data_IF_948704694061
#
_entry.id   IF_948704694061
#
_cell.length_a   1.000
_cell.length_b   1.000
_cell.length_c   1.000
_cell.angle_alpha   90.00
_cell.angle_beta   90.00
_cell.angle_gamma   90.00
#
_symmetry.space_group_name_H-M   'P 1'
#
loop_
_entity.id
_entity.type
_entity.pdbx_description
1 polymer ?
#
# COMPACT_ATOMS: atom_id res chain seq x y z
N UNK A 1 1.35 18.27 32.36
CA UNK A 1 1.97 17.80 31.17
C UNK A 1 3.19 19.36 31.02
N UNK A 2 4.33 19.15 30.47
CA UNK A 2 5.42 20.49 30.78
C UNK A 2 4.89 21.36 29.44
N UNK A 3 4.98 22.40 29.42
CA UNK A 3 4.59 23.49 28.12
C UNK A 3 5.11 23.28 26.80
N UNK A 4 6.41 22.59 27.19
CA UNK A 4 7.21 22.25 25.58
C UNK A 4 6.38 21.01 24.64
N UNK A 5 6.25 20.04 25.95
CA UNK A 5 5.60 18.66 25.03
C UNK A 5 3.98 19.15 24.33
N UNK A 6 3.29 20.09 24.43
CA UNK A 6 1.93 20.33 23.82
C UNK A 6 2.34 20.96 22.83
N UNK A 7 3.20 22.55 23.04
CA UNK A 7 3.67 23.25 21.74
C UNK A 7 4.36 22.09 20.36
N UNK A 8 4.61 21.44 20.80
CA UNK A 8 5.42 19.93 19.53
C UNK A 8 4.21 19.45 19.41
N UNK A 9 3.46 18.99 20.14
CA UNK A 9 1.97 18.35 20.05
C UNK A 9 0.77 19.17 18.93
N UNK A 10 0.92 20.01 19.36
CA UNK A 10 0.10 20.93 18.45
C UNK A 10 0.97 21.30 17.08
N UNK A 11 2.21 21.80 16.78
CA UNK A 11 2.37 21.51 15.76
C UNK A 11 2.86 20.46 14.73
N UNK A 12 2.72 19.51 15.92
CA UNK A 12 2.87 18.24 14.76
C UNK A 12 1.25 18.36 13.93
N UNK A 13 0.50 17.97 15.04
CA UNK A 13 -1.17 18.38 14.23
C UNK A 13 -1.26 19.51 13.30
N UNK A 14 -0.97 20.46 13.75
CA UNK A 14 -0.62 21.34 12.33
C UNK A 14 0.08 20.68 11.08
N UNK A 15 0.82 20.20 10.66
CA UNK A 15 1.68 19.75 10.01
C UNK A 15 1.06 18.50 9.55
N UNK A 16 0.59 17.97 9.81
CA UNK A 16 -0.78 16.72 9.89
C UNK A 16 -1.88 17.40 8.68
N UNK A 17 -2.59 18.27 9.52
CA UNK A 17 -3.70 19.08 8.62
C UNK A 17 -2.94 19.94 7.62
N UNK A 18 -2.02 20.36 7.65
CA UNK A 18 -1.53 21.20 6.28
C UNK A 18 -0.99 20.11 5.07
N UNK A 19 -0.40 18.98 5.60
CA UNK A 19 -0.18 18.08 4.84
C UNK A 19 -1.68 17.25 3.99
N UNK A 20 -2.65 17.34 4.94
CA UNK A 20 -3.91 16.64 4.10
C UNK A 20 -4.41 17.61 2.88
N UNK A 21 -4.32 18.69 3.93
CA UNK A 21 -5.14 19.82 2.56
C UNK A 21 -4.31 19.82 1.77
N UNK A 22 -3.35 19.87 1.58
CA UNK A 22 -2.23 19.79 -0.07
C UNK A 22 -2.48 18.71 -0.45
N UNK A 23 -2.95 17.12 -0.08
CA UNK A 23 -2.81 15.78 -0.64
C UNK A 23 -4.13 15.97 -1.17
N UNK A 24 -5.07 16.29 -0.43
CA UNK A 24 -6.95 16.42 -1.51
C UNK A 24 -6.90 17.65 -2.34
N UNK A 25 -6.11 18.83 -2.23
CA UNK A 25 -6.07 19.79 -3.18
C UNK A 25 -5.62 19.18 -4.27
N UNK A 26 -4.52 18.23 -4.41
CA UNK A 26 -3.36 17.51 -5.88
C UNK A 26 -4.95 16.48 -6.30
N UNK A 27 -5.20 15.77 -5.40
CA UNK A 27 -6.48 15.06 -5.92
C UNK A 27 -7.52 15.41 -6.39
N UNK A 28 -8.30 16.46 -5.89
CA UNK A 28 -9.16 17.51 -6.58
C UNK A 28 -8.63 18.02 -8.17
N UNK A 29 -7.38 18.42 -8.26
CA UNK A 29 -6.83 19.04 -9.23
C UNK A 29 -6.54 18.17 -10.18
N UNK A 30 -6.48 17.08 -10.07
CA UNK A 30 -6.18 15.32 -11.31
C UNK A 30 -7.02 14.68 -11.15
N UNK A 31 -7.91 14.81 -10.58
CA UNK A 31 -9.29 13.64 -10.62
C UNK A 31 -9.81 14.59 -12.02
N UNK A 32 -10.82 13.67 -13.01
CA UNK A 32 -11.60 13.44 -13.99
C UNK A 32 -13.05 13.99 -13.72
N UNK A 33 -13.12 13.15 -12.87
CA UNK A 33 -14.37 12.79 -12.45
C UNK A 33 -15.08 14.27 -11.53
N UNK A 34 -15.86 14.94 -12.28
CA UNK A 34 -15.82 16.59 -11.29
C UNK A 34 -17.11 16.36 -10.48
N UNK A 35 -17.75 15.08 -10.01
CA UNK A 35 -18.24 15.34 -8.63
C UNK A 35 -17.23 14.10 -7.92
N UNK A 36 -16.37 13.44 -7.78
CA UNK A 36 -15.15 13.46 -7.26
C UNK A 36 -14.33 13.96 -6.59
N UNK A 37 -13.68 15.18 -8.08
CA UNK A 37 -13.14 16.06 -7.85
C UNK A 37 -13.37 17.18 -6.41
N UNK A 38 -15.17 17.84 -6.75
CA UNK A 38 -15.33 18.53 -5.63
C UNK A 38 -15.79 18.13 -4.21
N UNK A 39 -15.67 16.71 -4.20
CA UNK A 39 -15.52 15.91 -2.78
C UNK A 39 -14.09 15.86 -2.42
N UNK A 40 -12.82 15.81 -3.13
CA UNK A 40 -11.75 16.11 -2.55
C UNK A 40 -11.49 17.50 -2.45
N UNK A 41 -12.37 18.49 -3.12
CA UNK A 41 -12.10 19.88 -3.00
C UNK A 41 -12.56 20.03 -1.76
N UNK A 42 -13.64 19.84 -1.27
CA UNK A 42 -14.22 19.94 0.26
C UNK A 42 -13.66 19.13 1.46
N UNK A 43 -12.79 17.89 1.08
CA UNK A 43 -11.99 17.78 2.01
C UNK A 43 -10.96 18.67 2.39
N UNK A 44 -10.54 19.00 1.32
CA UNK A 44 -9.08 19.99 1.19
C UNK A 44 -9.27 21.02 2.18
N UNK A 45 -10.93 22.01 1.83
CA UNK A 45 -11.25 22.67 2.68
C UNK A 45 -11.69 22.69 4.29
N UNK A 46 -11.56 21.42 4.71
CA UNK A 46 -12.29 21.00 5.98
C UNK A 46 -10.79 20.84 6.81
N UNK A 47 -9.81 19.96 6.11
CA UNK A 47 -8.28 20.06 6.50
C UNK A 47 -7.59 21.45 6.76
N UNK A 48 -8.39 22.70 6.25
CA UNK A 48 -7.74 23.77 5.87
C UNK A 48 -8.13 24.44 7.26
N UNK A 49 -9.10 24.26 7.43
CA UNK A 49 -10.24 24.63 8.66
C UNK A 49 -9.29 23.84 10.02
N UNK A 50 -8.90 22.90 9.66
CA UNK A 50 -8.56 22.22 11.11
C UNK A 50 -7.21 22.96 11.30
N UNK A 51 -6.60 23.01 9.97
CA UNK A 51 -5.07 23.67 10.25
C UNK A 51 -4.93 25.37 10.95
N UNK A 52 -6.45 25.65 10.37
CA UNK A 52 -6.47 26.91 11.21
C UNK A 52 -7.02 27.01 12.75
N UNK A 53 -7.98 26.24 12.95
CA UNK A 53 -7.87 25.74 14.35
C UNK A 53 -6.92 25.49 15.03
N UNK A 54 -5.45 24.58 14.73
CA UNK A 54 -4.54 24.29 15.82
C UNK A 54 -3.60 25.79 15.54
N UNK A 55 -3.48 26.31 14.68
CA UNK A 55 -2.89 28.09 14.40
C UNK A 55 -3.51 28.97 15.75
N UNK A 56 -4.61 28.95 15.64
CA UNK A 56 -5.06 29.20 16.67
C UNK A 56 -5.12 29.04 18.18
N UNK A 57 -5.00 27.59 18.40
CA UNK A 57 -4.53 26.86 19.42
C UNK A 57 -2.99 27.24 19.99
N UNK A 58 -1.61 27.01 19.03
CA UNK A 58 -0.72 27.61 19.04
C UNK A 58 -0.43 28.73 19.23
N UNK A 59 -0.99 30.08 19.21
CA UNK A 59 -1.48 31.58 19.19
C UNK A 59 -1.95 31.79 20.25
N UNK A 60 -3.13 30.69 21.31
CA UNK A 60 -3.81 31.02 22.13
C UNK A 60 -2.05 30.40 23.69
N UNK A 61 -1.38 29.96 23.17
CA UNK A 61 -0.08 29.93 23.62
C UNK A 61 0.86 30.47 24.01
N UNK A 62 0.54 31.94 23.42
CA UNK A 62 1.60 33.22 23.39
C UNK A 62 2.98 32.63 22.51
N UNK A 63 2.92 31.63 21.73
CA UNK A 63 4.00 31.23 20.84
C UNK A 63 3.80 31.61 19.10
N UNK A 64 5.07 31.86 18.48
CA UNK A 64 4.98 31.97 17.08
C UNK A 64 3.92 31.17 16.11
N UNK A 65 3.03 31.06 15.70
CA UNK A 65 2.60 29.81 14.50
C UNK A 65 4.08 30.18 13.66
N UNK A 66 4.57 28.29 13.17
CA UNK A 66 5.08 28.37 12.37
C UNK A 66 4.38 28.17 10.89
N UNK A 67 5.27 28.80 9.76
CA UNK A 67 4.85 28.53 8.73
C UNK A 67 5.16 27.13 8.11
N UNK A 68 4.43 26.37 7.68
CA UNK A 68 4.80 24.69 7.78
C UNK A 68 4.18 24.83 5.77
N UNK A 69 5.19 23.98 5.25
CA UNK A 69 5.23 23.23 3.98
C UNK A 69 4.85 21.90 3.95
N UNK A 70 4.13 21.82 2.83
CA UNK A 70 3.73 20.07 2.83
C UNK A 70 4.73 19.31 2.61
N UNK A 71 5.07 18.46 3.84
CA UNK A 71 5.99 16.97 3.89
C UNK A 71 6.90 16.80 2.69
N UNK A 72 7.87 15.74 2.75
CA UNK A 72 8.36 14.97 2.16
C UNK A 72 7.35 14.12 1.55
N UNK A 73 6.82 13.11 2.24
CA UNK A 73 5.84 12.34 1.60
C UNK A 73 4.69 12.55 1.00
N UNK A 74 4.62 13.66 1.67
CA UNK A 74 2.84 14.73 0.64
C UNK A 74 3.56 15.07 -0.97
N UNK A 75 4.40 15.65 -0.61
CA UNK A 75 4.86 16.07 -1.82
C UNK A 75 5.25 14.99 -3.19
N UNK A 76 5.67 13.61 -2.41
CA UNK A 76 5.87 12.52 -3.30
C UNK A 76 4.32 12.14 -3.56
N UNK A 77 3.97 11.61 -2.79
CA UNK A 77 2.12 11.48 -3.06
C UNK A 77 1.81 12.53 -3.92
N UNK A 78 1.75 13.23 -3.82
CA UNK A 78 1.45 14.40 -5.44
C UNK A 78 1.76 14.62 -5.99
N UNK A 79 3.09 14.09 -5.79
CA UNK A 79 3.94 14.00 -7.76
C UNK A 79 3.32 12.59 -7.99
N UNK A 80 3.01 11.38 -7.70
CA UNK A 80 2.72 10.00 -8.04
C UNK A 80 0.75 10.17 -8.32
N UNK A 81 0.33 10.90 -7.70
CA UNK A 81 -1.24 11.64 -8.34
C UNK A 81 -1.20 12.06 -9.54
N UNK A 82 -0.16 13.25 -9.81
CA UNK A 82 -0.34 13.60 -11.10
C UNK A 82 0.27 13.23 -12.02
N UNK A 83 1.04 11.98 -11.66
CA UNK A 83 2.02 11.26 -12.85
C UNK A 83 1.11 9.81 -12.99
N UNK A 84 0.40 9.17 -12.20
CA UNK A 84 -0.35 7.75 -12.29
C UNK A 84 -2.21 7.97 -11.96
N UNK A 85 -2.30 9.34 -11.87
CA UNK A 85 -3.76 9.58 -11.45
C UNK A 85 -3.89 9.20 -9.77
N UNK A 86 -5.13 9.78 -9.24
CA UNK A 86 -5.73 9.72 -7.79
C UNK A 86 -5.93 8.40 -7.45
N UNK A 87 -6.59 7.58 -8.44
CA UNK A 87 -6.61 5.92 -7.90
C UNK A 87 -5.53 5.37 -7.54
N UNK A 88 -4.54 5.37 -7.71
CA UNK A 88 -2.91 5.38 -7.64
C UNK A 88 -2.75 5.66 -6.55
N UNK A 89 -2.95 6.63 -5.46
CA UNK A 89 -2.30 6.38 -3.96
C UNK A 89 -3.71 7.08 -3.13
N UNK A 90 -4.66 6.91 -3.69
CA UNK A 90 -6.05 6.30 -2.72
C UNK A 90 -5.95 5.67 -1.93
N UNK A 91 -6.00 4.33 -1.94
CA UNK A 91 -5.04 3.17 -1.00
C UNK A 91 -4.25 3.89 -0.05
N UNK A 92 -3.29 4.42 -0.61
CA UNK A 92 -2.39 4.93 0.79
C UNK A 92 -2.84 5.89 1.77
N UNK A 93 -3.10 6.89 0.81
CA UNK A 93 -4.72 8.06 1.52
C UNK A 93 -5.44 7.50 2.48
N UNK A 94 -5.64 6.63 2.26
CA UNK A 94 -7.17 5.74 2.82
C UNK A 94 -6.29 5.08 4.39
N UNK A 95 -4.90 4.66 4.04
CA UNK A 95 -4.47 4.17 5.19
C UNK A 95 -3.77 4.89 5.74
N UNK A 96 -3.70 6.18 5.61
CA UNK A 96 -3.20 7.26 6.67
C UNK A 96 -3.86 7.81 7.04
N UNK A 97 -5.13 8.09 6.94
CA UNK A 97 -6.85 8.58 7.35
C UNK A 97 -6.98 7.93 8.85
N UNK A 98 -7.03 6.24 8.07
CA UNK A 98 -6.65 5.64 9.15
C UNK A 98 -6.16 5.77 10.47
N UNK A 99 -5.10 5.78 10.28
CA UNK A 99 -4.11 6.09 11.56
C UNK A 99 -4.41 7.50 11.70
N UNK A 100 -4.57 8.69 11.21
CA UNK A 100 -4.58 10.16 11.85
C UNK A 100 -6.28 10.35 12.50
N UNK A 101 -7.19 9.47 12.09
CA UNK A 101 -8.38 9.09 12.56
C UNK A 101 -8.00 8.88 14.44
N UNK A 102 -7.32 8.10 14.78
CA UNK A 102 -7.22 7.37 15.97
C UNK A 102 -6.58 8.17 16.79
N UNK A 103 -5.69 9.48 16.11
CA UNK A 103 -4.66 10.51 17.06
C UNK A 103 -5.17 11.31 17.99
N UNK A 104 -6.55 11.97 17.65
CA UNK A 104 -7.15 12.96 17.93
C UNK A 104 -7.81 12.49 19.36
N UNK A 105 -8.49 11.54 19.15
CA UNK A 105 -8.96 10.74 20.35
C UNK A 105 -8.58 10.68 21.61
N UNK A 106 -7.12 10.42 22.21
CA UNK A 106 -6.78 11.22 23.42
C UNK A 106 -6.61 12.36 23.50
N UNK A 107 -6.72 13.46 22.95
CA UNK A 107 -6.16 14.84 23.08
C UNK A 107 -7.43 15.71 23.24
N UNK A 108 -7.75 16.25 24.75
CA UNK A 108 -8.78 16.75 24.81
C UNK A 108 -9.25 18.77 24.01
N UNK A 109 -7.95 18.90 23.79
CA UNK A 109 -8.01 19.88 22.90
C UNK A 109 -9.21 19.75 21.42
N UNK A 110 -8.39 18.95 20.95
CA UNK A 110 -9.01 17.62 19.25
C UNK A 110 -10.38 17.51 19.70
N UNK A 111 -11.00 16.81 20.81
CA UNK A 111 -12.05 16.44 21.51
C UNK A 111 -13.05 17.98 21.33
N UNK A 112 -12.61 18.67 22.13
CA UNK A 112 -13.49 19.98 21.84
C UNK A 112 -13.60 20.84 21.04
N UNK A 113 -12.54 20.49 19.64
CA UNK A 113 -12.69 21.40 18.70
C UNK A 113 -13.84 20.41 17.86
N UNK A 114 -14.38 18.96 17.95
CA UNK A 114 -15.31 18.55 17.30
C UNK A 114 -14.20 17.18 16.29
N UNK A 115 -12.90 17.55 16.35
CA UNK A 115 -11.65 16.88 15.32
C UNK A 115 -11.81 15.35 15.21
N UNK A 116 -12.00 14.74 16.40
CA UNK A 116 -12.05 12.96 15.91
C UNK A 116 -13.21 12.80 15.62
N UNK A 117 -14.73 13.48 15.42
CA UNK A 117 -15.62 12.94 14.37
C UNK A 117 -15.69 13.54 13.04
N UNK A 118 -15.04 14.71 12.91
CA UNK A 118 -14.63 14.71 11.58
C UNK A 118 -13.47 14.21 10.87
N UNK A 119 -12.37 13.54 11.64
CA UNK A 119 -11.48 12.82 11.13
C UNK A 119 -12.29 11.36 10.62
N UNK A 120 -13.22 10.79 11.83
CA UNK A 120 -13.37 9.37 11.31
C UNK A 120 -14.55 9.83 9.78
N UNK A 121 -15.38 10.50 9.75
CA UNK A 121 -15.88 11.06 8.56
C UNK A 121 -14.96 10.82 7.86
N UNK A 122 -14.10 11.43 7.36
CA UNK A 122 -12.87 12.01 6.28
C UNK A 122 -12.44 10.51 5.98
N UNK A 123 -12.43 9.50 6.93
CA UNK A 123 -11.83 8.01 6.79
C UNK A 123 -12.56 7.27 6.14
N UNK A 124 -14.02 7.51 6.63
CA UNK A 124 -14.99 6.60 6.05
C UNK A 124 -14.89 7.14 4.62
N UNK A 125 -15.24 8.77 4.26
CA UNK A 125 -15.57 8.92 2.76
C UNK A 125 -14.29 8.69 1.62
N UNK A 126 -13.07 8.64 2.57
CA UNK A 126 -11.82 8.07 1.66
C UNK A 126 -11.96 6.58 1.25
N UNK A 127 -12.71 5.93 2.53
CA UNK A 127 -12.52 4.13 2.04
C UNK A 127 -13.81 3.97 1.23
N UNK A 128 -14.55 4.57 1.54
CA UNK A 128 -15.58 4.71 0.18
C UNK A 128 -15.36 4.99 -1.40
N UNK A 129 -14.34 6.10 -1.20
CA UNK A 129 -13.82 6.72 -2.44
C UNK A 129 -12.60 5.42 -3.16
N UNK A 130 -11.88 4.93 -2.22
CA UNK A 130 -10.75 4.03 -2.76
C UNK A 130 -10.98 2.71 -3.04
N UNK A 131 -12.59 2.19 -2.74
CA UNK A 131 -13.19 0.76 -3.42
C UNK A 131 -13.59 1.42 -4.52
N UNK A 132 -12.97 0.97 -5.71
CA UNK A 132 -13.60 0.83 -6.98
C UNK A 132 -15.19 0.37 -7.11
N UNK A 133 -16.01 0.71 -7.23
CA UNK A 133 -17.44 0.54 -7.78
C UNK A 133 -18.32 1.81 -8.35
N UNK A 134 -19.24 1.39 -9.28
CA UNK A 134 -19.96 2.03 -9.50
C UNK A 134 -21.18 2.45 -8.67
N UNK A 135 -21.47 1.92 -8.04
CA UNK A 135 -22.75 1.38 -6.67
C UNK A 135 -21.78 2.41 -5.43
N UNK A 136 -21.39 3.20 -5.61
CA UNK A 136 -20.36 3.99 -4.41
C UNK A 136 -21.95 4.37 -3.63
N UNK A 137 -22.99 4.78 -3.73
CA UNK A 137 -24.40 5.46 -3.59
C UNK A 137 -25.55 4.51 -2.90
N UNK A 138 -25.36 3.14 -3.08
CA UNK A 138 -26.35 2.26 -2.95
C UNK A 138 -25.89 1.46 -1.63
N UNK A 139 -27.45 1.04 -0.39
CA UNK A 139 -26.60 0.27 0.63
C UNK A 139 -25.87 -0.29 0.98
N UNK A 140 -25.22 -0.66 -0.09
CA UNK A 140 -24.05 -1.87 0.10
C UNK A 140 -22.74 -0.85 0.65
N UNK A 141 -22.50 -0.54 0.37
CA UNK A 141 -21.57 1.32 0.93
C UNK A 141 -21.18 0.91 2.18
N UNK A 142 -22.42 0.52 3.07
CA UNK A 142 -22.14 0.75 4.75
C UNK A 142 -21.78 -0.14 5.26
N UNK A 143 -21.91 -1.54 4.77
CA UNK A 143 -21.43 -3.14 5.01
C UNK A 143 -19.90 -3.16 4.75
N UNK A 144 -18.88 -2.34 3.62
CA UNK A 144 -18.05 -2.71 3.44
C UNK A 144 -17.44 -1.85 4.14
N UNK A 145 -17.79 -0.79 5.42
CA UNK A 145 -17.05 0.15 5.79
C UNK A 145 -16.20 -0.75 7.02
N UNK A 146 -16.59 -1.42 6.87
CA UNK A 146 -16.03 -2.39 8.28
C UNK A 146 -14.76 -3.72 7.77
N UNK A 147 -13.89 -3.44 7.32
CA UNK A 147 -12.45 -3.80 6.63
C UNK A 147 -12.82 -4.85 6.36
N UNK A 148 -12.05 -5.00 4.77
CA UNK A 148 -11.56 -5.98 4.26
C UNK A 148 -11.29 -5.67 2.63
N UNK A 149 -11.04 -4.74 1.95
CA UNK A 149 -10.71 -4.55 0.26
C UNK A 149 -9.66 -3.70 0.41
N UNK A 150 -8.76 -4.60 0.87
CA UNK A 150 -6.99 -4.34 -0.52
C UNK A 150 -7.17 -3.35 -1.48
N UNK A 151 -7.55 -1.99 -2.02
CA UNK A 151 -7.57 -1.42 -2.89
C UNK A 151 -6.72 -1.41 -3.66
N UNK A 152 -6.23 -2.24 -5.27
CA UNK A 152 -5.21 -2.35 -6.22
C UNK A 152 -4.48 -1.82 -6.21
N UNK A 153 -4.31 -0.03 -5.93
CA UNK A 153 -3.44 0.72 -6.16
C UNK A 153 -2.19 0.72 -5.04
N UNK A 154 -3.11 0.67 -3.51
CA UNK A 154 -1.86 0.23 -2.54
C UNK A 154 -1.46 -0.91 -2.96
N UNK A 155 -1.84 -1.68 -3.08
CA UNK A 155 -1.43 -3.20 -3.46
C UNK A 155 -0.04 -3.13 -4.53
N UNK A 156 0.00 -2.34 -5.58
CA UNK A 156 0.16 -2.05 -6.65
C UNK A 156 1.79 -1.36 -6.12
N UNK A 157 2.00 0.10 -5.63
CA UNK A 157 2.74 0.36 -4.86
C UNK A 157 3.63 -0.71 -3.56
N UNK A 158 2.71 -0.63 -2.88
CA UNK A 158 3.28 -2.23 -2.46
C UNK A 158 4.39 -3.21 -2.22
N UNK A 159 3.79 -3.81 -3.57
CA UNK A 159 4.19 -5.10 -4.63
C UNK A 159 5.66 -4.37 -5.51
N UNK A 160 5.27 -3.52 -5.75
CA UNK A 160 6.37 -2.83 -6.46
C UNK A 160 8.07 -2.48 -5.44
N UNK A 161 7.75 -1.66 -4.21
CA UNK A 161 8.51 -2.01 -3.10
C UNK A 161 9.10 -3.11 -2.87
N UNK A 162 7.68 -3.90 -2.37
CA UNK A 162 8.47 -5.46 -1.74
C UNK A 162 9.45 -6.16 -2.75
N UNK A 163 8.89 -6.00 -4.15
CA UNK A 163 9.55 -6.87 -5.46
C UNK A 163 11.08 -6.25 -5.53
N UNK A 164 11.24 -5.32 -5.31
CA UNK A 164 12.44 -4.25 -5.81
C UNK A 164 13.09 -4.80 -4.38
N UNK A 165 12.79 -4.80 -3.28
CA UNK A 165 13.11 -5.36 -1.80
C UNK A 165 14.51 -6.24 -2.18
N UNK A 166 13.38 -7.32 -2.47
CA UNK A 166 13.71 -8.81 -2.34
C UNK A 166 14.62 -8.84 -3.73
N UNK A 167 14.70 -8.40 -4.77
CA UNK A 167 16.05 -8.37 -5.87
C UNK A 167 17.18 -8.08 -5.42
N UNK A 168 17.52 -6.82 -4.25
CA UNK A 168 18.64 -6.21 -4.00
C UNK A 168 18.87 -7.08 -2.56
N UNK A 169 18.16 -7.64 -1.79
CA UNK A 169 18.60 -8.31 -0.76
C UNK A 169 18.82 -9.54 -0.94
N UNK A 170 18.30 -10.31 -1.95
CA UNK A 170 18.71 -11.37 -2.30
C UNK A 170 20.15 -11.55 -2.82
N UNK A 171 20.44 -10.49 -4.32
CA UNK A 171 21.16 -10.33 -4.89
C UNK A 171 22.38 -9.93 -4.10
N UNK A 172 22.24 -8.87 -3.51
CA UNK A 172 23.39 -8.84 -2.72
C UNK A 172 23.64 -9.29 -1.83
N UNK A 173 22.82 -9.91 -0.62
CA UNK A 173 23.39 -11.60 0.00
C UNK A 173 24.07 -12.21 -0.91
N UNK A 174 23.80 -12.36 -2.20
CA UNK A 174 24.72 -13.66 -3.05
C UNK A 174 25.75 -13.00 -3.45
N UNK A 175 25.45 -11.81 -3.83
CA UNK A 175 27.53 -11.12 -4.54
C UNK A 175 28.48 -10.98 -3.14
N UNK A 176 27.66 -10.58 -1.65
CA UNK A 176 28.42 -10.51 -0.44
C UNK A 176 29.20 -12.11 -0.12
N UNK A 177 28.38 -12.94 -0.72
CA UNK A 177 28.27 -14.45 -0.34
C UNK A 177 29.80 -15.04 -1.17
N UNK A 178 29.47 -14.58 -2.53
CA UNK A 178 30.83 -15.13 -3.41
C UNK A 178 31.72 -14.15 -3.12
N UNK A 179 32.00 -12.86 -2.78
CA UNK A 179 33.08 -11.96 -2.74
C UNK A 179 33.78 -12.73 -1.13
N UNK A 180 33.09 -13.01 -0.38
CA UNK A 180 33.77 -13.38 0.62
C UNK A 180 34.10 -14.52 0.73
N UNK A 181 33.81 -15.58 -0.11
CA UNK A 181 35.08 -16.74 -0.90
C UNK A 181 35.53 -16.15 -1.76
N UNK A 182 36.60 -15.16 -1.57
CA UNK A 182 37.20 -14.87 -2.57
C UNK A 182 37.77 -15.05 -4.09
N UNK A 183 36.36 -15.15 -4.28
CA UNK A 183 36.42 -15.40 -5.53
C UNK A 183 36.85 -14.24 -6.89
N UNK A 184 37.32 -14.63 -8.00
CA UNK A 184 37.64 -14.09 -9.22
C UNK A 184 36.64 -12.92 -9.12
N UNK A 185 36.63 -11.47 -9.94
CA UNK A 185 35.56 -10.38 -9.86
C UNK A 185 34.82 -11.29 -11.47
N UNK A 186 34.89 -11.73 -11.99
CA UNK A 186 34.40 -12.04 -13.09
C UNK A 186 33.25 -13.53 -12.74
N UNK A 187 33.83 -13.67 -11.73
CA UNK A 187 33.07 -15.56 -10.97
C UNK A 187 31.87 -14.43 -10.51
N UNK A 188 32.06 -13.54 -9.14
CA UNK A 188 31.30 -12.56 -8.81
C UNK A 188 30.41 -11.85 -9.68
N UNK A 189 30.81 -11.29 -10.66
CA UNK A 189 29.95 -11.12 -11.94
C UNK A 189 28.50 -11.54 -12.65
N UNK A 190 29.69 -12.98 -12.88
CA UNK A 190 28.51 -13.83 -13.85
C UNK A 190 27.33 -14.39 -12.44
N UNK A 191 27.96 -14.93 -11.11
CA UNK A 191 26.97 -15.14 -10.41
C UNK A 191 25.67 -14.14 -9.93
N UNK A 192 26.14 -12.67 -9.77
CA UNK A 192 25.28 -11.72 -9.35
C UNK A 192 23.99 -11.77 -10.92
N UNK A 193 24.66 -11.91 -11.97
CA UNK A 193 23.79 -11.82 -12.92
C UNK A 193 23.20 -13.01 -13.15
N UNK A 194 23.06 -14.23 -12.75
CA UNK A 194 22.32 -15.39 -12.70
C UNK A 194 21.56 -14.92 -11.95
N UNK A 195 22.02 -14.78 -10.70
CA UNK A 195 20.99 -14.82 -9.08
C UNK A 195 20.17 -13.39 -9.62
N UNK A 196 20.41 -12.89 -10.30
CA UNK A 196 19.29 -11.90 -11.06
C UNK A 196 18.22 -12.14 -11.84
N UNK A 197 18.92 -12.80 -12.55
CA UNK A 197 17.98 -13.63 -14.14
C UNK A 197 17.23 -14.98 -13.26
N UNK A 198 18.08 -15.70 -12.83
CA UNK A 198 16.80 -16.69 -11.51
C UNK A 198 15.79 -16.09 -10.63
N UNK A 199 16.22 -15.08 -9.84
CA UNK A 199 14.94 -14.56 -9.12
C UNK A 199 14.13 -13.86 -9.78
N UNK A 200 14.39 -12.88 -10.92
CA UNK A 200 13.67 -12.35 -11.83
C UNK A 200 12.42 -13.16 -12.45
N UNK A 201 13.04 -14.37 -13.02
CA UNK A 201 12.13 -15.68 -13.30
C UNK A 201 11.48 -16.00 -13.06
N UNK A 202 12.45 -16.73 -11.30
CA UNK A 202 11.26 -17.55 -10.18
C UNK A 202 10.17 -16.58 -10.32
N UNK A 203 10.09 -15.30 -9.65
CA UNK A 203 9.24 -14.39 -9.05
C UNK A 203 8.04 -14.29 -10.10
N UNK A 204 8.31 -13.76 -11.90
CA UNK A 204 7.57 -13.64 -12.48
C UNK A 204 6.48 -14.74 -12.95
N UNK A 205 7.09 -16.29 -12.80
CA UNK A 205 6.51 -17.51 -12.68
C UNK A 205 5.40 -17.21 -11.44
N UNK A 206 6.24 -17.42 -10.24
CA UNK A 206 5.13 -17.17 -8.97
C UNK A 206 4.11 -16.72 -8.96
N UNK A 207 4.43 -15.24 -9.34
CA UNK A 207 2.87 -14.33 -9.46
C UNK A 207 2.39 -14.78 -10.75
N UNK A 208 2.40 -14.65 -11.99
CA UNK A 208 2.11 -15.79 -13.00
C UNK A 208 1.10 -16.90 -12.29
N UNK A 209 1.56 -17.99 -11.94
CA UNK A 209 0.83 -18.76 -11.14
C UNK A 209 -0.17 -18.42 -9.90
N UNK A 210 0.34 -17.40 -9.25
CA UNK A 210 -0.90 -17.16 -8.24
C UNK A 210 -1.76 -16.51 -9.03
N UNK A 211 -1.59 -15.54 -9.55
CA UNK A 211 -3.16 -15.01 -10.18
C UNK A 211 -3.80 -15.96 -10.72
N UNK A 212 -3.40 -16.64 -11.93
CA UNK A 212 -4.21 -17.31 -12.15
C UNK A 212 -4.71 -18.63 -11.81
N UNK A 213 -3.77 -19.26 -9.85
CA UNK A 213 -4.98 -19.83 -9.30
C UNK A 213 -5.88 -19.32 -8.90
N UNK A 214 -4.97 -17.88 -8.51
CA UNK A 214 -6.22 -17.03 -7.68
C UNK A 214 -7.98 -16.99 -9.09
N UNK A 215 -7.45 -16.92 -9.85
CA UNK A 215 -8.66 -16.29 -10.79
C UNK A 215 -9.32 -17.88 -10.62
N UNK A 216 -9.07 -19.12 -11.28
CA UNK A 216 -9.09 -20.49 -11.66
C UNK A 216 -10.06 -20.86 -9.67
N UNK A 217 -9.53 -20.89 -9.24
CA UNK A 217 -10.41 -20.47 -7.40
C UNK A 217 -11.50 -19.50 -7.56
N UNK A 218 -11.93 -18.60 -8.01
CA UNK A 218 -12.65 -17.36 -7.81
C UNK A 218 -14.06 -18.15 -8.81
N UNK A 219 -13.17 -18.23 -10.41
CA UNK A 219 -13.98 -18.69 -11.34
C UNK A 219 -15.18 -20.28 -10.90
N UNK A 220 -14.44 -20.89 -10.21
CA UNK A 220 -15.25 -22.12 -10.13
C UNK A 220 -16.38 -22.24 -8.74
N UNK A 221 -15.87 -21.08 -7.70
CA UNK A 221 -16.93 -20.45 -6.77
C UNK A 221 -17.86 -19.76 -7.49
N UNK A 222 -17.63 -19.06 -8.71
CA UNK A 222 -18.78 -18.42 -9.00
C UNK A 222 -19.75 -19.02 -10.12
N UNK A 223 -19.28 -20.30 -10.42
CA UNK A 223 -19.57 -21.33 -11.65
C UNK A 223 -20.68 -22.10 -10.32
N UNK A 224 -20.06 -22.54 -9.00
CA UNK A 224 -20.98 -23.06 -8.30
C UNK A 224 -22.19 -21.93 -8.04
N UNK A 225 -22.42 -20.78 -7.52
CA UNK A 225 -22.78 -20.38 -7.12
C UNK A 225 -24.21 -20.19 -8.39
N UNK A 226 -23.52 -19.87 -9.43
CA UNK A 226 -24.28 -20.05 -10.41
C UNK A 226 -25.33 -20.96 -10.75
N UNK A 227 -25.21 -22.30 -10.53
CA UNK A 227 -25.97 -23.21 -10.81
C UNK A 227 -26.21 -23.30 -9.63
N UNK A 228 -25.94 -22.99 -7.86
CA UNK A 228 -27.55 -22.77 -7.10
C UNK A 228 -28.22 -22.14 -7.50
N UNK A 229 -27.82 -21.19 -8.15
CA UNK A 229 -28.87 -19.75 -8.33
C UNK A 229 -29.95 -20.46 -9.75
N UNK A 230 -29.60 -21.08 -10.19
CA UNK A 230 -30.65 -21.95 -10.90
C UNK A 230 -31.11 -22.87 -10.43
N UNK A 231 -30.69 -23.71 -9.83
CA UNK A 231 -31.08 -25.22 -9.01
C UNK A 231 -32.13 -25.12 -7.92
N UNK A 232 -31.85 -23.69 -7.12
CA UNK A 232 -32.11 -23.77 -5.74
C UNK A 232 -32.42 -22.24 -5.46
N UNK A 233 -32.92 -21.15 -6.52
CA UNK A 233 -33.33 -19.56 -5.85
C UNK A 233 -33.72 -19.75 -4.80
N UNK A 234 -34.84 -20.34 -4.28
CA UNK A 234 -35.60 -19.89 -3.25
C UNK A 234 -34.75 -20.11 -1.92
N UNK A 235 -33.30 -21.11 -1.81
CA UNK A 235 -32.34 -21.44 -0.67
C UNK A 235 -31.46 -19.84 -0.48
N UNK A 236 -30.86 -19.55 -1.82
CA UNK A 236 -30.37 -18.16 -2.35
C UNK A 236 -30.49 -16.63 -1.61
N UNK A 237 -32.10 -17.29 -2.02
CA UNK A 237 -32.82 -15.96 -1.67
C UNK A 237 -32.74 -15.79 0.21
N UNK A 238 -32.85 -16.99 1.04
CA UNK A 238 -33.09 -17.11 2.38
C UNK A 238 -31.10 -16.81 3.07
N UNK A 239 -30.27 -16.92 2.16
CA UNK A 239 -29.14 -17.09 2.52
C UNK A 239 -28.14 -15.95 2.32
N UNK A 240 -29.00 -15.13 0.94
CA UNK A 240 -29.04 -13.41 1.37
C UNK A 240 -29.87 -13.04 1.93
N UNK A 241 -30.70 -13.02 1.97
CA UNK A 241 -31.51 -12.69 3.41
C UNK A 241 -30.93 -12.54 4.85
N UNK A 242 -30.12 -13.90 5.32
CA UNK A 242 -29.70 -14.08 6.26
C UNK A 242 -28.18 -13.21 6.16
N UNK A 243 -27.56 -13.07 5.19
CA UNK A 243 -26.22 -12.14 4.23
C UNK A 243 -26.54 -11.12 5.75
N UNK A 244 -27.73 -10.39 4.51
CA UNK A 244 -27.87 -8.64 5.02
C UNK A 244 -28.97 -9.00 6.50
N UNK A 245 -29.51 -9.87 7.31
CA UNK A 245 -29.29 -10.10 8.85
C UNK A 245 -28.01 -9.96 9.39
N UNK A 246 -27.25 -10.58 9.18
CA UNK A 246 -26.10 -10.63 9.60
C UNK A 246 -25.57 -9.14 10.04
N UNK A 247 -25.76 -8.33 8.83
CA UNK A 247 -25.12 -7.06 8.10
C UNK A 247 -25.90 -5.84 9.34
N UNK A 248 -27.19 -6.33 10.07
CA UNK A 248 -27.67 -5.85 10.51
C UNK A 248 -29.17 -4.94 10.25
N UNK A 249 -29.66 -5.52 9.10
CA UNK A 249 -30.90 -5.31 8.65
C UNK A 249 -31.85 -5.87 9.57
N UNK A 250 -33.15 -5.68 10.25
CA UNK A 250 -34.41 -6.11 10.14
C UNK A 250 -34.77 -7.07 9.74
N UNK A 251 -35.70 -8.34 9.91
CA UNK A 251 -35.10 -9.59 9.11
C UNK A 251 -36.48 -9.51 7.92
N UNK A 252 -37.55 -8.85 8.49
CA UNK A 252 -38.71 -8.29 7.23
C UNK A 252 -38.07 -7.77 6.20
N UNK A 253 -36.82 -6.64 6.32
CA UNK A 253 -36.52 -6.01 5.33
C UNK A 253 -35.67 -6.33 4.14
N UNK A 254 -34.40 -7.77 5.38
CA UNK A 254 -33.89 -8.37 4.52
C UNK A 254 -34.01 -9.45 3.40
N UNK A 255 -35.39 -10.16 4.32
CA UNK A 255 -35.97 -10.56 3.42
C UNK A 255 -36.48 -10.31 2.11
N UNK A 256 -37.21 -9.28 2.62
CA UNK A 256 -37.79 -8.31 1.22
C UNK A 256 -36.42 -7.75 0.12
N UNK A 257 -35.68 -7.34 0.49
CA UNK A 257 -34.36 -7.55 -0.12
C UNK A 257 -33.76 -8.08 -1.23
N UNK A 258 -33.46 -9.06 -0.63
CA UNK A 258 -32.89 -10.33 -1.26
C UNK A 258 -33.66 -11.20 -2.14
N UNK A 259 -35.29 -11.03 -2.02
CA UNK A 259 -35.90 -11.03 -2.99
C UNK A 259 -35.80 -10.47 -4.03
N UNK A 260 -35.57 -9.25 -4.04
CA UNK A 260 -35.96 -8.43 -5.37
C UNK A 260 -34.69 -8.47 -6.08
N UNK A 261 -33.60 -8.70 -5.42
CA UNK A 261 -32.11 -8.89 -5.73
C UNK A 261 -32.15 -10.03 -6.69
N UNK A 262 -32.22 -11.59 -5.99
CA UNK A 262 -32.80 -12.98 -6.72
C UNK A 262 -33.19 -12.88 -7.85
N UNK A 263 -34.77 -12.19 -7.62
CA UNK A 263 -35.99 -12.01 -8.65
C UNK A 263 -35.14 -11.41 -10.43
N UNK A 264 -34.03 -10.38 -10.06
CA UNK A 264 -33.46 -9.57 -11.01
C UNK A 264 -32.39 -10.72 -11.90
N UNK A 265 -32.26 -11.32 -12.76
CA UNK A 265 -31.82 -12.45 -12.87
C UNK A 265 -30.03 -11.97 -13.58
N UNK A 266 -30.63 -10.73 -14.12
CA UNK A 266 -29.20 -10.02 -14.67
C UNK A 266 -28.36 -9.36 -13.72
N UNK A 267 -28.41 -9.38 -12.50
CA UNK A 267 -27.71 -8.84 -11.51
C UNK A 267 -27.46 -9.78 -10.22
N UNK A 268 -28.24 -10.94 -10.02
CA UNK A 268 -28.46 -11.48 -8.87
C UNK A 268 -27.26 -12.53 -8.76
N UNK A 269 -26.73 -12.98 -10.01
CA UNK A 269 -25.18 -13.69 -9.70
C UNK A 269 -24.34 -12.76 -9.34
N UNK A 270 -24.32 -11.52 -9.81
CA UNK A 270 -22.83 -10.91 -9.36
C UNK A 270 -23.37 -9.95 -7.85
N UNK A 271 -24.27 -10.58 -7.68
CA UNK A 271 -25.20 -9.86 -6.09
C UNK A 271 -24.59 -10.60 -4.97
N UNK A 272 -25.01 -12.06 -5.48
CA UNK A 272 -24.24 -12.99 -4.59
C UNK A 272 -22.93 -13.12 -4.24
N UNK A 273 -22.10 -12.99 -5.48
CA UNK A 273 -20.78 -13.21 -6.02
C UNK A 273 -20.18 -11.94 -4.97
N UNK A 274 -20.55 -10.89 -4.80
CA UNK A 274 -20.11 -10.01 -4.00
C UNK A 274 -20.32 -9.86 -2.60
N UNK A 275 -21.98 -10.07 -2.21
CA UNK A 275 -22.11 -9.99 -0.88
C UNK A 275 -21.83 -11.78 -0.29
N UNK A 276 -21.80 -12.47 -0.77
CA UNK A 276 -21.45 -14.09 -0.07
C UNK A 276 -19.92 -14.39 -0.39
N UNK A 277 -19.52 -14.46 -1.77
CA UNK A 277 -18.39 -14.97 -1.78
C UNK A 277 -17.11 -13.97 -1.03
N UNK A 278 -17.54 -12.49 -1.18
CA UNK A 278 -16.85 -11.71 -1.34
C UNK A 278 -15.96 -11.37 -2.50
N UNK A 279 -15.96 -11.64 -4.00
CA UNK A 279 -15.40 -11.39 -5.05
C UNK A 279 -16.06 -10.57 -5.54
N UNK A 280 -15.06 -9.44 -6.26
CA UNK A 280 -15.13 -8.16 -7.05
C UNK A 280 -14.95 -8.98 -8.71
N UNK A 281 -16.14 -9.32 -9.05
CA UNK A 281 -15.86 -9.81 -10.77
C UNK A 281 -15.06 -8.78 -11.45
N UNK A 282 -14.39 -7.38 -11.47
CA UNK A 282 -13.96 -6.40 -12.15
C UNK A 282 -12.43 -6.96 -11.71
N UNK A 283 -12.15 -7.53 -10.28
CA UNK A 283 -10.41 -7.52 -9.83
C UNK A 283 -10.07 -8.49 -10.66
N UNK A 284 -11.02 -9.59 -11.30
CA UNK A 284 -10.69 -11.03 -11.94
C UNK A 284 -9.87 -10.81 -13.21
N UNK A 285 -10.58 -9.15 -13.85
CA UNK A 285 -9.98 -9.41 -15.01
C UNK A 285 -8.55 -8.76 -15.47
N UNK A 286 -7.61 -8.46 -14.24
CA UNK A 286 -6.09 -8.06 -14.36
C UNK A 286 -5.73 -9.48 -14.96
N UNK A 287 -4.20 -9.44 -15.97
CA UNK A 287 -3.67 -10.21 -17.29
C UNK A 287 -2.34 -10.67 -15.87
N UNK A 288 -2.39 -11.78 -15.86
CA UNK A 288 -1.75 -12.60 -15.04
C UNK A 288 0.22 -12.26 -15.73
N UNK A 289 0.25 -12.27 -17.42
CA UNK A 289 1.08 -11.95 -17.83
C UNK A 289 1.68 -10.54 -17.53
N UNK A 290 0.94 -9.40 -17.14
CA UNK A 290 1.36 -8.28 -16.68
C UNK A 290 1.53 -8.09 -15.40
N UNK A 291 1.03 -8.89 -14.27
CA UNK A 291 1.81 -9.05 -12.93
C UNK A 291 2.52 -9.76 -12.99
N UNK A 292 3.66 -10.54 -13.77
CA UNK A 292 4.32 -11.16 -13.73
C UNK A 292 5.87 -10.56 -14.45
N UNK A 293 5.10 -9.58 -15.61
CA UNK A 293 6.29 -8.83 -16.60
C UNK A 293 6.41 -7.79 -15.44
N UNK A 294 5.65 -7.31 -14.32
CA UNK A 294 5.78 -6.02 -13.60
C UNK A 294 7.07 -6.47 -12.18
N UNK A 295 6.67 -8.16 -11.72
CA UNK A 295 7.79 -8.37 -10.97
C UNK A 295 9.26 -9.01 -10.96
N UNK A 296 8.84 -9.17 -12.73
CA UNK A 296 10.49 -9.60 -13.15
C UNK A 296 11.46 -8.47 -13.04
N UNK A 297 10.49 -7.39 -13.77
CA UNK A 297 11.09 -6.04 -13.84
C UNK A 297 11.50 -5.57 -12.45
N UNK A 298 10.64 -5.24 -11.32
CA UNK A 298 10.86 -4.51 -10.04
C UNK A 298 11.90 -5.52 -9.46
N UNK A 299 11.91 -6.75 -9.53
CA UNK A 299 13.55 -7.30 -8.94
C UNK A 299 14.45 -7.48 -9.89
N UNK A 300 14.51 -7.38 -10.70
CA UNK A 300 15.30 -7.14 -11.86
C UNK A 300 15.89 -5.36 -11.31
N UNK A 301 15.02 -4.64 -11.22
CA UNK A 301 15.68 -3.51 -11.03
C UNK A 301 16.53 -3.30 -9.48
N UNK A 302 15.49 -3.57 -8.35
CA UNK A 302 16.43 -4.20 -7.62
C UNK A 302 17.94 -4.83 -7.15
N UNK A 303 18.20 -5.85 -7.92
CA UNK A 303 19.12 -6.75 -8.06
C UNK A 303 20.47 -6.43 -8.88
N UNK A 304 19.83 -5.19 -9.70
CA UNK A 304 21.12 -4.28 -10.65
C UNK A 304 22.39 -4.03 -9.49
N UNK A 305 21.89 -3.44 -8.86
CA UNK A 305 22.40 -2.39 -7.87
C UNK A 305 24.08 -3.06 -7.37
N UNK A 306 23.44 -4.74 -6.50
CA UNK A 306 24.79 -5.12 -6.38
C UNK A 306 25.81 -5.45 -7.20
N UNK A 307 25.40 -5.40 -8.30
CA UNK A 307 25.77 -6.16 -9.32
C UNK A 307 26.34 -5.13 -10.29
N UNK A 308 25.93 -3.88 -10.35
CA UNK A 308 26.31 -2.70 -11.23
C UNK A 308 27.57 -2.56 -11.07
N UNK A 309 28.15 -2.24 -10.36
CA UNK A 309 30.07 -1.88 -9.87
C UNK A 309 30.70 -3.01 -10.71
N UNK A 310 30.52 -3.97 -10.63
CA UNK A 310 31.48 -5.17 -11.12
C UNK A 310 31.71 -5.25 -12.48
N UNK A 311 30.74 -4.74 -13.43
CA UNK A 311 31.01 -4.46 -14.86
C UNK A 311 32.42 -3.81 -15.29
N UNK A 312 32.62 -2.65 -14.24
CA UNK A 312 33.75 -1.46 -14.69
C UNK A 312 34.71 -1.83 -13.30
N UNK A 313 34.72 -2.28 -12.37
CA UNK A 313 35.41 -2.21 -11.18
C UNK A 313 36.03 -3.88 -11.02
N UNK A 314 37.45 -4.22 -10.13
CA UNK A 314 37.60 -6.05 -9.57
C UNK A 314 37.94 -5.09 -7.82
N UNK A 315 37.78 -6.48 -7.56
CA UNK A 315 38.45 -6.29 -6.16
C UNK A 315 37.73 -5.91 -5.04
N UNK A 316 38.23 -5.10 -3.95
CA UNK A 316 38.12 -4.56 -3.04
C UNK A 316 37.27 -2.91 -3.54
N UNK A 317 37.33 -2.07 -4.32
CA UNK A 317 37.11 -0.96 -5.18
C UNK A 317 35.42 -1.37 -5.25
N UNK A 318 35.56 -2.59 -6.16
CA UNK A 318 34.06 -3.13 -6.37
C UNK A 318 33.39 -3.21 -5.31
N UNK A 319 33.40 -4.02 -4.40
CA UNK A 319 33.05 -4.55 -3.43
C UNK A 319 32.25 -3.93 -2.25
N UNK A 320 33.23 -2.20 -2.08
CA UNK A 320 33.14 -0.80 -1.49
C UNK A 320 31.62 -0.12 -2.59
N UNK A 321 32.06 -0.56 -3.52
CA UNK A 321 31.10 0.72 -4.44
C UNK A 321 29.57 -0.45 -4.92
N UNK A 322 29.53 -1.70 -4.75
CA UNK A 322 28.19 -2.41 -4.63
C UNK A 322 28.02 -2.28 -3.08
N UNK A 323 28.47 -2.36 -2.62
CA UNK A 323 27.26 -1.94 -0.76
C UNK A 323 27.14 -0.67 -0.70
N UNK A 324 27.90 0.48 -1.32
CA UNK A 324 27.30 1.63 -1.51
C UNK A 324 26.24 1.99 -2.32
N UNK A 325 26.47 1.66 -3.25
CA UNK A 325 25.11 1.05 -4.29
C UNK A 325 23.82 0.72 -3.59
N UNK A 326 23.92 -0.40 -3.02
CA UNK A 326 23.03 -0.99 -2.50
C UNK A 326 22.51 -0.41 -1.36
N UNK A 327 23.29 0.37 -0.30
CA UNK A 327 22.78 0.93 0.74
C UNK A 327 21.95 2.23 0.31
N UNK A 328 22.24 3.19 -0.42
CA UNK A 328 21.61 3.78 -1.06
C UNK A 328 20.04 3.29 -1.61
N UNK A 329 20.25 2.65 -2.40
CA UNK A 329 18.76 1.60 -2.62
C UNK A 329 17.99 1.14 -2.05
N UNK A 330 18.52 0.61 -0.92
CA UNK A 330 17.90 -0.17 0.45
C UNK A 330 17.32 1.11 1.35
N UNK A 331 18.26 2.67 1.52
CA UNK A 331 17.81 3.30 2.23
C UNK A 331 15.80 4.06 1.05
N UNK A 332 16.70 4.10 0.15
CA UNK A 332 15.36 5.23 -0.58
C UNK A 332 14.44 3.53 -0.71
N UNK A 333 14.39 2.57 -1.16
CA UNK A 333 13.01 1.67 -0.47
C UNK A 333 12.57 1.23 0.75
N UNK A 334 13.43 1.60 1.75
CA UNK A 334 12.79 2.20 3.02
C UNK A 334 12.65 3.29 3.26
N UNK A 335 12.51 4.03 3.00
CA UNK A 335 11.70 5.34 2.72
C UNK A 335 10.98 5.45 1.77
N UNK A 336 10.58 4.65 0.74
CA UNK A 336 9.81 4.24 -0.06
C UNK A 336 8.26 3.87 1.41
N UNK A 337 8.68 2.49 2.08
CA UNK A 337 7.81 2.07 2.32
C UNK A 337 7.22 3.23 3.79
N UNK A 338 7.73 4.04 3.81
CA UNK A 338 7.33 5.15 4.86
C UNK A 338 5.56 5.80 4.03
N UNK A 339 5.64 5.47 2.56
CA UNK A 339 4.47 6.32 2.21
C UNK A 339 3.43 5.65 2.61
N UNK A 340 3.21 3.98 2.78
CA UNK A 340 2.01 3.57 3.15
C UNK A 340 2.10 2.64 4.38
N UNK A 341 3.52 3.26 5.27
CA UNK A 341 3.38 2.62 6.53
C UNK A 341 3.32 3.69 7.95
N UNK A 342 3.12 4.86 7.30
CA UNK A 342 3.02 6.27 8.05
C UNK A 342 3.81 6.55 8.80
N UNK A 343 4.60 5.93 8.85
CA UNK A 343 6.05 5.98 9.37
C UNK A 343 6.81 6.98 9.27
N UNK A 344 8.18 7.66 10.20
CA UNK A 344 9.11 8.24 9.91
C UNK A 344 10.17 7.57 8.48
N UNK A 345 10.55 8.57 8.03
CA UNK A 345 11.13 7.99 6.37
C UNK A 345 12.63 7.95 6.85
N UNK A 346 13.65 8.35 7.70
CA UNK A 346 14.40 8.27 8.29
C UNK A 346 14.68 7.00 9.12
N UNK A 347 13.91 6.57 10.06
CA UNK A 347 13.34 5.35 10.22
C UNK A 347 13.39 4.09 10.01
N UNK A 348 12.19 4.09 8.76
CA UNK A 348 12.13 3.25 8.42
C UNK A 348 13.08 2.78 7.32
N UNK A 349 14.01 4.04 6.43
CA UNK A 349 15.72 4.09 5.87
C UNK A 349 16.07 3.35 6.77
N UNK A 350 16.49 3.79 7.78
CA UNK A 350 17.77 3.36 8.59
C UNK A 350 17.58 1.97 8.60
N UNK A 351 16.26 1.29 8.96
CA UNK A 351 15.89 0.05 9.25
C UNK A 351 16.38 -0.66 8.22
N UNK A 352 15.81 -0.48 7.29
CA UNK A 352 16.33 -1.24 5.83
C UNK A 352 17.41 -1.73 5.81
N UNK A 353 18.06 -0.65 5.56
CA UNK A 353 19.90 -0.53 5.60
C UNK A 353 20.49 -1.53 6.51
N UNK A 354 20.23 -1.33 8.24
CA UNK A 354 20.61 -2.08 9.58
C UNK A 354 20.03 -3.84 8.30
N UNK A 355 18.92 -4.20 8.07
CA UNK A 355 18.53 -5.46 7.80
C UNK A 355 19.33 -6.21 6.33
N UNK A 356 19.16 -4.77 5.94
CA UNK A 356 19.69 -5.65 4.59
C UNK A 356 21.65 -5.92 4.46
N UNK A 357 21.78 -5.40 5.48
CA UNK A 357 23.46 -5.24 5.64
C UNK A 357 23.95 -6.16 6.63
N UNK A 358 22.84 -6.60 7.44
CA UNK A 358 23.05 -7.65 8.22
C UNK A 358 23.08 -9.16 7.71
N UNK A 359 21.89 -9.36 6.66
CA UNK A 359 21.90 -10.49 5.55
C UNK A 359 23.00 -10.78 4.56
N UNK A 360 23.72 -9.40 3.94
CA UNK A 360 24.58 -9.26 3.73
C UNK A 360 26.28 -9.54 4.71
N UNK A 361 25.85 -9.33 5.69
CA UNK A 361 26.99 -9.69 6.51
C UNK A 361 27.39 -11.01 7.05
N UNK A 362 26.19 -11.69 7.30
CA UNK A 362 26.16 -13.36 7.46
C UNK A 362 26.88 -14.06 5.98
N UNK A 363 25.73 -13.62 5.06
CA UNK A 363 26.20 -14.54 3.73
C UNK A 363 27.88 -13.80 3.29
N UNK A 364 28.72 -13.09 3.20
CA UNK A 364 29.86 -12.81 3.35
C UNK A 364 30.84 -13.91 4.31
N UNK A 365 30.19 -13.74 5.80
CA UNK A 365 31.11 -14.51 6.70
C UNK A 365 31.30 -15.90 6.60
N UNK A 366 30.01 -16.53 6.15
CA UNK A 366 29.42 -17.93 5.61
C UNK A 366 30.32 -17.80 4.41
N UNK A 367 30.45 -17.14 3.22
CA UNK A 367 31.32 -16.95 2.24
C UNK A 367 33.08 -17.50 2.53
N UNK A 368 33.07 -16.81 3.37
CA UNK A 368 34.53 -16.56 3.56
C UNK A 368 34.93 -17.86 4.36
N UNK A 369 33.98 -18.59 5.08
CA UNK A 369 34.29 -19.59 5.97
C UNK A 369 34.03 -21.17 4.87
N UNK A 370 33.32 -21.17 3.83
CA UNK A 370 33.47 -21.97 3.17
C UNK A 370 34.84 -21.85 2.19
N UNK A 371 34.74 -20.73 1.74
CA UNK A 371 36.31 -20.67 1.18
C UNK A 371 37.50 -20.99 1.72
N UNK A 372 37.64 -20.73 2.41
CA UNK A 372 38.71 -21.08 3.21
C UNK A 372 38.74 -22.72 3.57
N UNK A 373 37.62 -23.52 3.69
CA UNK A 373 37.29 -24.83 3.55
C UNK A 373 37.83 -25.64 2.32
N UNK A 374 37.55 -24.93 1.35
CA UNK A 374 37.65 -25.47 -0.55
C UNK A 374 38.83 -25.15 -0.65
N UNK A 375 39.81 -23.96 -0.33
CA UNK A 375 40.73 -24.15 -1.21
C UNK A 375 42.02 -23.94 0.22
N UNK A 376 41.67 -24.67 1.27
CA UNK A 376 42.71 -24.80 2.38
C UNK A 376 42.83 -26.98 2.27
#
# INVERSE_FOLDING_TARGET
MPKGDVQQRYAANLQGEVDSAALYRTLSETEKNPQLAEVYGRLAAVESAHAEYWKKQIAALGRRVPQLRPGLRTRALAWLARRFGPAFVLPTVNTLEQIDSGSYSAQPEAVAGGLPAAERSHARIIAALATPSPAAFSGATVARLEGRHRGMGGNALRAAVLGANDGLVSNLSLVMGVAGAQMAPHAILVTGLAGLLAGSCSMALGEWLSVNTARESAQRQIDTEADELEQVPEEEEEELALIYQAKGLPQDLAKTLAKELIANKKTALDTLVREELGIDPEELGGSAWTAAGASFMLFAIGAIFPVAPYFGLGGWPALVASLAASGVALFLIGAGTSLFTGRNLWFSGARQLVVGFAAAAVTFGLGRLIGAAVTG
#
